data_IF_278098592782
#
_entry.id   IF_278098592782
#
_cell.length_a   1.000
_cell.length_b   1.000
_cell.length_c   1.000
_cell.angle_alpha   90.00
_cell.angle_beta   90.00
_cell.angle_gamma   90.00
#
_symmetry.space_group_name_H-M   'P 1'
#
loop_
_entity.id
_entity.type
_entity.pdbx_description
1 polymer ?
#
# COMPACT_ATOMS: atom_id res chain seq x y z
N UNK A 1 17.08 -7.06 8.40
CA UNK A 1 15.90 -7.51 7.90
C UNK A 1 15.95 -7.65 5.52
N UNK A 2 15.35 -8.78 5.16
CA UNK A 2 15.25 -8.81 3.67
C UNK A 2 14.04 -7.81 3.33
N UNK A 3 14.44 -7.42 2.05
CA UNK A 3 13.04 -6.61 1.73
C UNK A 3 12.00 -7.32 1.56
N UNK A 4 12.13 -8.34 1.37
CA UNK A 4 11.12 -9.62 0.96
C UNK A 4 10.36 -10.28 2.25
N UNK A 5 11.27 -10.25 3.58
CA UNK A 5 10.59 -10.60 4.96
C UNK A 5 9.88 -9.09 5.60
N UNK A 6 10.39 -7.59 4.96
CA UNK A 6 9.72 -6.81 4.94
C UNK A 6 7.89 -6.56 4.35
N UNK A 7 8.39 -6.72 2.92
CA UNK A 7 6.97 -6.86 2.60
C UNK A 7 5.92 -7.87 2.95
N UNK A 8 6.54 -9.23 3.20
CA UNK A 8 5.61 -10.23 3.87
C UNK A 8 4.73 -9.22 5.04
N UNK A 9 5.79 -8.74 6.15
CA UNK A 9 5.27 -7.97 7.22
C UNK A 9 3.93 -7.00 6.82
N UNK A 10 4.68 -6.08 5.79
CA UNK A 10 3.17 -5.33 5.16
C UNK A 10 1.99 -5.86 4.93
N UNK A 11 2.16 -7.01 4.36
CA UNK A 11 1.22 -7.57 3.49
C UNK A 11 0.29 -8.31 4.66
N UNK A 12 1.08 -9.08 5.36
CA UNK A 12 0.27 -9.50 6.96
C UNK A 12 -0.88 -8.84 7.62
N UNK A 13 0.32 -7.50 8.00
CA UNK A 13 -0.74 -6.58 8.57
C UNK A 13 -1.81 -6.04 7.74
N UNK A 14 -1.82 -5.43 6.55
CA UNK A 14 -2.72 -5.24 5.90
C UNK A 14 -3.92 -6.44 5.73
N UNK A 15 -3.63 -7.85 5.66
CA UNK A 15 -4.99 -8.22 5.78
C UNK A 15 -5.56 -8.63 7.11
N UNK A 16 -5.14 -8.87 8.38
CA UNK A 16 -5.26 -8.75 9.42
C UNK A 16 -5.67 -7.27 10.04
N UNK A 17 -5.56 -6.37 9.69
CA UNK A 17 -6.29 -4.78 9.19
C UNK A 17 -7.65 -4.77 8.97
N UNK A 18 -7.64 -5.45 7.95
CA UNK A 18 -9.04 -5.10 6.37
C UNK A 18 -9.87 -6.76 6.35
N UNK A 19 -9.13 -7.44 7.04
CA UNK A 19 -9.54 -9.01 6.50
C UNK A 19 -10.19 -9.26 5.64
N UNK A 20 -9.13 -9.16 4.68
CA UNK A 20 -8.96 -9.19 3.24
C UNK A 20 -7.91 -9.91 2.56
N UNK A 21 -8.17 -10.68 1.60
CA UNK A 21 -6.58 -11.16 0.77
C UNK A 21 -5.71 -10.11 0.30
N UNK A 22 -4.88 -9.97 0.62
CA UNK A 22 -4.02 -8.97 -0.05
C UNK A 22 -2.73 -9.47 -1.36
N UNK A 23 -2.67 -9.32 -2.12
CA UNK A 23 -1.98 -9.13 -3.16
C UNK A 23 -0.66 -7.84 -3.27
N UNK A 24 0.05 -7.95 -2.64
CA UNK A 24 0.78 -6.94 -2.37
C UNK A 24 2.18 -7.12 -3.54
N UNK A 25 2.49 -5.95 -4.14
CA UNK A 25 3.36 -5.92 -5.28
C UNK A 25 4.32 -5.01 -5.27
N UNK A 26 5.95 -4.65 -5.30
CA UNK A 26 6.65 -3.73 -5.17
C UNK A 26 6.91 -2.92 -6.94
N UNK A 27 6.96 -1.68 -6.69
CA UNK A 27 7.24 -0.66 -8.11
C UNK A 27 8.92 -0.14 -7.67
N UNK A 28 9.14 -0.82 -8.38
CA UNK A 28 10.86 -0.26 -8.58
C UNK A 28 10.88 0.63 -9.72
N UNK A 29 10.20 1.32 -10.27
CA UNK A 29 10.29 1.99 -11.42
C UNK A 29 9.85 3.18 -10.78
N UNK A 30 8.82 3.43 -10.21
CA UNK A 30 8.13 4.34 -9.17
C UNK A 30 8.00 4.03 -7.83
N UNK A 31 9.25 5.05 -6.98
CA UNK A 31 9.57 5.16 -5.89
C UNK A 31 8.40 5.04 -5.02
N UNK A 32 7.38 6.30 -5.33
CA UNK A 32 6.46 6.87 -4.70
C UNK A 32 5.00 6.59 -4.70
N UNK A 33 4.80 5.14 -5.79
CA UNK A 33 3.43 4.74 -6.06
C UNK A 33 2.85 4.04 -5.02
N UNK A 34 1.75 4.72 -5.03
CA UNK A 34 0.85 3.64 -3.97
C UNK A 34 -0.11 3.52 -5.14
N UNK A 35 -0.96 2.15 -5.18
CA UNK A 35 -2.52 2.34 -5.85
C UNK A 35 -2.89 1.09 -4.94
N UNK A 36 -4.54 0.63 -5.02
CA UNK A 36 -5.01 -0.10 -4.63
C UNK A 36 -6.06 -0.53 -5.97
N UNK A 37 -6.58 -1.74 -5.99
CA UNK A 37 -7.45 -2.30 -6.79
C UNK A 37 -8.21 -3.23 -5.90
N UNK A 38 -9.62 -2.80 -5.97
CA UNK A 38 -10.61 -4.12 -5.28
C UNK A 38 -10.89 -4.81 -6.33
N UNK A 39 -11.17 -6.08 -5.80
CA UNK A 39 -11.73 -7.08 -6.36
C UNK A 39 -12.71 -7.85 -5.59
N UNK A 40 -13.54 -8.84 -5.61
CA UNK A 40 -14.59 -9.47 -4.69
C UNK A 40 -13.58 -10.58 -3.96
N UNK A 41 -13.49 -10.58 -2.91
CA UNK A 41 -12.62 -11.02 -1.78
C UNK A 41 -10.81 -10.54 -1.66
N UNK A 42 -10.73 -9.74 -2.44
CA UNK A 42 -8.94 -9.77 -2.64
C UNK A 42 -9.05 -8.15 -2.92
N UNK A 43 -7.76 -7.35 -2.52
CA UNK A 43 -7.27 -6.28 -3.14
C UNK A 43 -5.47 -6.51 -3.32
N UNK A 44 -5.58 -5.59 -4.39
CA UNK A 44 -3.82 -5.63 -5.14
C UNK A 44 -3.52 -4.25 -4.82
N UNK A 45 -2.14 -4.31 -4.14
CA UNK A 45 -1.81 -3.03 -3.43
C UNK A 45 -0.26 -3.11 -4.36
N UNK A 46 0.21 -1.95 -4.50
CA UNK A 46 1.31 -1.61 -5.50
C UNK A 46 1.72 -0.68 -4.95
N UNK A 47 2.69 -1.02 -4.21
CA UNK A 47 3.67 -0.04 -3.22
C UNK A 47 5.03 0.55 -4.14
N UNK A 48 5.42 1.40 -3.77
CA UNK A 48 6.90 2.33 -4.52
C UNK A 48 7.90 1.42 -3.46
N UNK A 49 9.21 1.37 -4.27
CA UNK A 49 10.81 1.34 -3.52
C UNK A 49 10.82 2.49 -2.30
N UNK A 50 9.71 3.58 -2.06
CA UNK A 50 10.05 4.39 -1.02
C UNK A 50 9.87 3.43 0.22
N UNK A 51 9.35 2.65 0.46
CA UNK A 51 8.39 1.64 1.75
C UNK A 51 9.72 1.36 2.09
N UNK A 52 10.83 0.50 1.17
CA UNK A 52 11.99 -0.01 2.07
C UNK A 52 12.93 0.90 2.90
N UNK A 53 13.17 2.49 2.15
CA UNK A 53 13.56 3.49 2.60
C UNK A 53 13.04 4.41 4.04
N UNK A 54 12.33 4.66 4.03
CA UNK A 54 11.15 5.82 4.35
C UNK A 54 10.17 4.84 5.52
N UNK A 55 10.47 4.92 6.27
CA UNK A 55 9.80 4.51 7.58
C UNK A 55 8.42 5.25 7.67
N UNK A 56 8.56 6.00 7.49
CA UNK A 56 7.53 7.57 7.27
C UNK A 56 6.55 7.25 6.08
N UNK A 57 6.95 6.89 4.94
CA UNK A 57 6.22 6.60 3.81
C UNK A 57 5.31 4.78 3.76
N UNK A 58 6.55 4.11 4.15
CA UNK A 58 5.73 3.14 4.64
C UNK A 58 4.63 2.90 5.56
N UNK A 59 3.95 3.59 6.63
CA UNK A 59 3.62 4.27 7.63
C UNK A 59 1.97 4.54 6.92
N UNK A 60 2.58 5.68 6.15
CA UNK A 60 1.40 6.14 5.29
C UNK A 60 0.81 5.04 4.17
N UNK A 61 1.45 4.41 4.21
CA UNK A 61 1.21 3.60 2.65
C UNK A 61 0.20 2.84 3.22
N UNK A 62 0.52 2.13 4.70
CA UNK A 62 -0.56 1.01 5.11
C UNK A 62 -1.73 2.07 5.98
N UNK A 63 -1.48 3.12 5.96
CA UNK A 63 -2.75 3.81 6.68
C UNK A 63 -3.91 3.68 5.52
N UNK A 64 -3.61 4.49 4.65
CA UNK A 64 -4.24 4.71 3.07
C UNK A 64 -5.10 3.65 2.24
N UNK A 65 -3.62 2.36 2.32
CA UNK A 65 -4.35 1.01 1.92
C UNK A 65 -5.53 0.77 2.59
N UNK A 66 -5.40 0.52 4.01
CA UNK A 66 -6.42 0.27 4.77
C UNK A 66 -7.48 1.18 4.47
N UNK A 67 -7.56 2.61 4.87
CA UNK A 67 -8.64 3.40 4.52
C UNK A 67 -9.41 3.28 3.30
N UNK A 68 -8.72 2.82 2.14
CA UNK A 68 -8.79 2.57 0.44
C UNK A 68 -10.11 1.43 0.77
N UNK A 69 -9.51 0.12 1.31
CA UNK A 69 -10.00 -1.15 1.74
C UNK A 69 -11.51 -1.16 2.30
N UNK A 70 -11.29 -0.58 3.51
CA UNK A 70 -12.39 -0.54 4.51
C UNK A 70 -13.95 0.54 3.96
N UNK A 71 -13.28 1.47 3.30
CA UNK A 71 -14.35 2.39 2.31
C UNK A 71 -14.91 1.72 1.00
N UNK A 72 -14.03 0.44 0.70
CA UNK A 72 -14.53 -0.17 -0.56
C UNK A 72 -14.34 1.21 -2.04
N UNK A 73 -12.95 1.82 -1.61
CA UNK A 73 -13.01 3.01 -2.88
C UNK A 73 -11.71 2.79 -3.38
N UNK A 74 -11.25 2.27 -4.15
CA UNK A 74 -9.68 2.14 -5.40
C UNK A 74 -9.38 3.27 -4.48
N UNK A 75 -7.65 3.23 -4.87
CA UNK A 75 -7.10 4.12 -4.85
C UNK A 75 -5.58 4.57 -6.02
N UNK A 76 -5.71 5.21 -6.79
CA UNK A 76 -4.57 5.73 -7.82
C UNK A 76 -3.73 6.45 -7.25
N UNK A 77 -2.35 6.16 -7.83
CA UNK A 77 -1.23 7.28 -7.79
C UNK A 77 -1.69 8.65 -7.85
N UNK A 78 -1.68 9.33 -9.14
CA UNK A 78 -2.21 10.40 -8.85
C UNK A 78 -2.97 11.22 -7.57
N UNK A 79 -3.89 10.20 -6.87
CA UNK A 79 -4.37 10.55 -5.62
C UNK A 79 -3.53 10.96 -4.73
N UNK A 80 -2.47 9.81 -5.00
CA UNK A 80 -1.82 9.72 -3.45
C UNK A 80 -0.73 10.64 -3.77
N UNK A 81 0.19 11.32 -4.86
CA UNK A 81 0.90 12.18 -4.86
C UNK A 81 -0.20 13.57 -4.53
N UNK A 82 -1.04 13.76 -4.67
CA UNK A 82 -2.02 14.65 -4.44
C UNK A 82 -2.34 14.92 -3.12
N UNK A 83 -1.86 13.46 -2.05
CA UNK A 83 -2.37 13.71 -0.90
C UNK A 83 -1.20 14.09 -0.25
N UNK A 84 0.16 13.50 -0.73
CA UNK A 84 1.50 13.73 0.00
C UNK A 84 1.32 15.65 0.02
N UNK A 85 1.55 15.85 -1.59
CA UNK A 85 1.51 17.51 -1.47
C UNK A 85 0.94 18.39 -0.86
N UNK A 86 0.02 18.08 0.36
CA UNK A 86 -0.96 18.46 1.16
C UNK A 86 -0.69 18.60 2.62
N UNK A 87 0.64 17.68 3.40
CA UNK A 87 0.96 17.75 4.13
C UNK A 87 2.52 18.38 4.25
#
# INVERSE_FOLDING_TARGET
MDDHEFLERIKAKLERLTDTEIHLELDTEDAEKLQVKLQPGAAFVTLGSNVLEYSGFARMAVEYVVASIRSGRELETLEFQMLLSRN
#
